data_IF_880627374316
#
_entry.id   IF_880627374316
#
_cell.length_a   1.000
_cell.length_b   1.000
_cell.length_c   1.000
_cell.angle_alpha   90.00
_cell.angle_beta   90.00
_cell.angle_gamma   90.00
#
_symmetry.space_group_name_H-M   'P 1'
#
loop_
_entity.id
_entity.type
_entity.pdbx_description
1 polymer ?
#
# COMPACT_ATOMS: atom_id res chain seq x y z
N UNK A 1 -15.56 -14.24 -9.24
CA UNK A 1 -15.09 -13.17 -8.55
C UNK A 1 -14.28 -12.25 -9.67
N UNK A 2 -13.23 -12.47 -10.04
CA UNK A 2 -12.92 -11.36 -11.10
C UNK A 2 -13.29 -10.78 -11.97
N UNK A 3 -13.86 -11.71 -12.49
CA UNK A 3 -15.18 -11.47 -13.90
C UNK A 3 -16.39 -10.86 -13.55
N UNK A 4 -16.81 -11.18 -12.26
CA UNK A 4 -17.79 -10.21 -11.65
C UNK A 4 -17.54 -8.83 -11.26
N UNK A 5 -16.58 -8.55 -10.68
CA UNK A 5 -16.16 -7.25 -10.40
C UNK A 5 -15.87 -6.72 -12.00
N UNK A 6 -15.41 -7.08 -12.75
CA UNK A 6 -15.07 -6.27 -14.31
C UNK A 6 -16.71 -6.02 -14.48
N UNK A 7 -17.79 -7.15 -14.55
CA UNK A 7 -18.87 -6.92 -14.95
C UNK A 7 -19.80 -5.49 -14.38
N UNK A 8 -19.41 -5.83 -12.92
CA UNK A 8 -19.84 -4.74 -12.18
C UNK A 8 -19.55 -3.38 -12.51
N UNK A 9 -18.21 -3.36 -13.24
CA UNK A 9 -17.35 -1.89 -13.31
C UNK A 9 -18.00 -1.64 -14.57
N UNK A 10 -18.26 -2.39 -15.74
CA UNK A 10 -19.25 -2.10 -16.77
C UNK A 10 -20.16 -1.39 -16.64
N UNK A 11 -21.15 -2.09 -15.70
CA UNK A 11 -22.49 -2.18 -15.40
C UNK A 11 -22.84 -0.64 -15.17
N UNK A 12 -21.47 0.58 -13.95
CA UNK A 12 -21.88 1.31 -13.47
C UNK A 12 -20.79 2.55 -13.81
N UNK A 13 -19.80 2.33 -14.95
CA UNK A 13 -18.72 3.24 -15.29
C UNK A 13 -19.52 3.42 -16.44
N UNK A 14 -20.25 2.70 -17.34
CA UNK A 14 -20.49 2.84 -19.09
C UNK A 14 -21.30 4.23 -18.61
N UNK A 15 -22.18 4.14 -18.07
CA UNK A 15 -22.68 5.84 -18.15
C UNK A 15 -22.43 6.98 -17.88
N UNK A 16 -20.95 7.22 -17.61
CA UNK A 16 -20.02 8.03 -16.93
C UNK A 16 -18.81 8.08 -17.66
N UNK A 17 -18.50 7.39 -18.30
CA UNK A 17 -16.73 7.33 -18.83
C UNK A 17 -16.88 6.97 -20.35
N UNK A 18 -15.85 7.63 -21.16
CA UNK A 18 -16.20 7.23 -22.93
C UNK A 18 -15.63 6.08 -22.92
N UNK A 19 -15.39 5.23 -23.87
CA UNK A 19 -14.88 3.62 -24.25
C UNK A 19 -13.32 3.74 -23.92
N UNK A 20 -12.98 4.90 -24.59
CA UNK A 20 -11.40 4.75 -24.00
C UNK A 20 -11.28 4.65 -22.35
N UNK A 21 -11.50 5.74 -21.57
CA UNK A 21 -11.56 5.64 -20.17
C UNK A 21 -11.66 4.78 -19.75
N UNK A 22 -12.80 4.39 -20.15
CA UNK A 22 -13.63 2.64 -19.53
C UNK A 22 -12.70 1.33 -19.72
N UNK A 23 -12.17 1.28 -20.81
CA UNK A 23 -11.29 0.26 -21.00
C UNK A 23 -9.55 0.85 -20.43
N UNK A 24 -9.30 1.74 -20.31
CA UNK A 24 -8.67 2.04 -19.16
C UNK A 24 -8.74 1.48 -17.54
N UNK A 25 -10.06 2.38 -17.04
CA UNK A 25 -10.47 1.78 -15.13
C UNK A 25 -10.45 0.32 -15.49
N UNK A 26 -11.04 -0.43 -16.59
CA UNK A 26 -10.81 -2.03 -16.47
C UNK A 26 -9.83 -2.65 -16.43
N UNK A 27 -8.52 -2.40 -16.93
CA UNK A 27 -7.11 -2.51 -16.96
C UNK A 27 -6.52 -2.10 -15.50
N UNK A 28 -6.82 -0.80 -15.20
CA UNK A 28 -6.33 -0.26 -13.85
C UNK A 28 -7.03 -1.33 -12.84
N UNK A 29 -8.57 -1.28 -12.88
CA UNK A 29 -9.40 -2.96 -12.15
C UNK A 29 -8.76 -3.88 -11.63
N UNK A 30 -7.92 -4.57 -12.85
CA UNK A 30 -7.52 -5.56 -12.89
C UNK A 30 -6.11 -5.73 -12.29
N UNK A 31 -5.31 -4.62 -12.39
CA UNK A 31 -3.87 -4.54 -11.68
C UNK A 31 -4.03 -4.38 -10.11
N UNK A 32 -4.50 -3.16 -10.02
CA UNK A 32 -5.22 -2.85 -8.72
C UNK A 32 -5.84 -3.55 -7.48
N UNK A 33 -7.56 -3.85 -8.17
CA UNK A 33 -7.95 -4.66 -7.42
C UNK A 33 -7.79 -5.96 -6.89
N UNK A 34 -7.56 -6.70 -5.63
CA UNK A 34 -6.77 -7.64 -5.40
C UNK A 34 -7.96 -8.41 -4.66
N UNK A 35 -9.22 -7.76 -4.21
CA UNK A 35 -10.19 -7.74 -3.30
C UNK A 35 -11.40 -7.28 -3.55
N UNK A 36 -12.31 -7.20 -2.56
CA UNK A 36 -13.88 -6.20 -3.02
C UNK A 36 -13.95 -5.59 -1.43
N UNK A 37 -12.80 -5.69 -0.65
CA UNK A 37 -12.56 -4.65 0.39
C UNK A 37 -13.46 -3.35 -0.19
N UNK A 38 -13.84 -2.19 1.10
CA UNK A 38 -13.92 -1.21 0.90
C UNK A 38 -13.12 -0.35 0.65
N UNK A 39 -11.94 -1.02 1.38
CA UNK A 39 -10.67 0.36 0.82
C UNK A 39 -10.39 0.27 -0.61
N UNK A 40 -10.18 -1.05 -1.61
CA UNK A 40 -9.84 -1.62 -2.47
C UNK A 40 -10.67 -0.62 -3.49
N UNK A 41 -11.82 -0.52 -3.31
CA UNK A 41 -13.44 -0.31 -4.07
C UNK A 41 -13.11 1.68 -3.72
N UNK A 42 -12.65 2.03 -2.96
CA UNK A 42 -12.61 3.82 -2.40
C UNK A 42 -11.37 4.17 -3.66
N UNK A 43 -10.03 3.66 -2.80
CA UNK A 43 -9.12 3.69 -3.86
C UNK A 43 -8.93 3.40 -5.81
N UNK A 44 -10.27 2.66 -6.13
CA UNK A 44 -10.20 2.50 -7.49
C UNK A 44 -11.17 3.21 -7.68
N UNK A 45 -12.28 4.09 -7.19
CA UNK A 45 -13.01 5.14 -8.04
C UNK A 45 -12.21 5.80 -7.74
N UNK A 46 -11.79 6.49 -6.42
CA UNK A 46 -10.89 8.22 -6.35
C UNK A 46 -9.43 7.67 -7.69
N UNK A 47 -9.01 6.88 -7.91
CA UNK A 47 -7.66 6.94 -9.11
C UNK A 47 -8.67 6.88 -10.13
N UNK A 48 -9.60 6.44 -10.49
CA UNK A 48 -10.90 6.63 -12.18
C UNK A 48 -11.08 8.06 -11.91
N UNK A 49 -11.95 8.37 -10.68
CA UNK A 49 -12.14 9.98 -10.62
C UNK A 49 -10.98 11.11 -10.94
N UNK A 50 -10.18 10.62 -10.64
CA UNK A 50 -8.64 11.80 -10.58
C UNK A 50 -8.47 11.73 -11.77
N UNK A 51 -8.38 10.60 -12.66
CA UNK A 51 -7.82 10.03 -13.95
C UNK A 51 -9.18 10.98 -14.91
N UNK A 52 -10.26 11.00 -14.61
CA UNK A 52 -11.44 11.13 -15.42
C UNK A 52 -11.75 13.03 -14.92
N UNK A 53 -11.23 13.60 -13.70
CA UNK A 53 -11.73 14.65 -13.44
C UNK A 53 -12.93 15.12 -12.98
N UNK A 54 -13.70 13.94 -12.54
CA UNK A 54 -14.99 13.80 -12.11
C UNK A 54 -15.27 14.36 -10.87
N UNK A 55 -16.34 15.44 -10.99
CA UNK A 55 -16.99 15.67 -9.22
C UNK A 55 -17.25 15.04 -8.38
N UNK A 56 -17.56 15.63 -7.29
CA UNK A 56 -17.08 14.95 -5.83
C UNK A 56 -18.74 14.22 -5.34
N UNK A 57 -19.84 14.33 -6.14
CA UNK A 57 -21.47 14.05 -6.53
C UNK A 57 -21.36 13.38 -7.46
N UNK A 58 -20.74 13.27 -8.46
CA UNK A 58 -20.22 11.19 -9.33
C UNK A 58 -19.61 11.19 -8.71
N UNK A 59 -18.49 10.90 -7.95
CA UNK A 59 -17.85 9.92 -7.23
C UNK A 59 -18.46 9.24 -6.27
N UNK A 60 -19.47 10.12 -5.47
CA UNK A 60 -20.50 9.21 -4.21
C UNK A 60 -21.48 8.54 -5.17
N UNK A 61 -21.70 9.02 -6.04
CA UNK A 61 -22.69 8.15 -7.17
C UNK A 61 -22.23 6.46 -7.38
N UNK A 62 -20.72 6.72 -8.26
CA UNK A 62 -20.33 6.02 -8.37
C UNK A 62 -19.70 4.76 -7.32
N UNK A 63 -19.21 5.01 -6.11
CA UNK A 63 -19.06 4.46 -4.88
C UNK A 63 -20.84 3.71 -4.53
N UNK A 64 -21.33 4.23 -4.38
CA UNK A 64 -22.53 3.60 -4.15
C UNK A 64 -23.30 2.31 -5.24
N UNK A 65 -23.58 2.80 -6.34
CA UNK A 65 -23.88 2.25 -7.72
C UNK A 65 -22.77 0.43 -7.95
N UNK A 66 -21.79 0.85 -7.76
CA UNK A 66 -20.49 -0.01 -7.90
C UNK A 66 -20.72 -0.90 -6.23
N UNK A 67 -20.66 -0.46 -5.62
CA UNK A 67 -20.84 -1.07 -4.42
C UNK A 67 -22.22 -2.06 -4.26
N UNK A 68 -23.16 -1.12 -4.79
CA UNK A 68 -24.32 -2.46 -4.97
C UNK A 68 -24.30 -2.91 -6.14
N UNK A 69 -23.52 -2.66 -7.32
CA UNK A 69 -23.32 -3.64 -8.27
C UNK A 69 -22.47 -4.90 -8.29
N UNK A 70 -21.59 -4.96 -6.72
CA UNK A 70 -20.86 -6.32 -6.41
C UNK A 70 -21.90 -7.45 -5.75
N UNK A 71 -22.68 -6.37 -5.04
CA UNK A 71 -23.63 -7.53 -4.54
C UNK A 71 -24.95 -7.93 -4.64
N UNK A 72 -25.24 -7.59 -5.92
CA UNK A 72 -26.66 -8.13 -6.62
C UNK A 72 -25.85 -8.74 -7.69
N UNK A 73 -27.15 -9.60 -8.03
CA UNK A 73 -27.06 -11.15 -8.80
C UNK A 73 -26.13 -10.74 -9.99
N UNK A 74 -25.40 -11.98 -10.13
CA UNK A 74 -24.20 -12.18 -11.39
C UNK A 74 -25.09 -12.02 -12.69
N UNK A 75 -26.31 -12.49 -13.15
CA UNK A 75 -27.01 -12.74 -14.05
C UNK A 75 -27.68 -11.07 -14.24
N UNK A 76 -27.47 -10.07 -13.42
CA UNK A 76 -27.90 -9.34 -14.25
C UNK A 76 -27.21 -8.04 -14.45
N UNK A 77 -25.43 -8.58 -14.22
CA UNK A 77 -24.35 -7.88 -15.06
C UNK A 77 -24.26 -7.97 -16.47
N UNK A 78 -24.07 -6.75 -16.98
CA UNK A 78 -23.42 -7.09 -18.34
C UNK A 78 -22.70 -7.93 -18.85
N UNK A 79 -22.14 -8.21 -20.03
CA UNK A 79 -21.03 -9.52 -20.76
C UNK A 79 -19.46 -9.14 -20.14
N UNK A 80 -18.72 -9.83 -19.67
CA UNK A 80 -17.42 -9.78 -19.26
C UNK A 80 -16.48 -9.03 -20.88
N UNK A 81 -15.95 -7.64 -20.87
CA UNK A 81 -15.52 -7.42 -22.10
C UNK A 81 -13.75 -7.95 -21.75
N UNK A 82 -13.31 -8.60 -20.86
CA UNK A 82 -12.60 -8.69 -20.78
C UNK A 82 -11.60 -9.81 -22.08
N UNK A 83 -12.20 -10.84 -22.47
CA UNK A 83 -11.88 -11.41 -23.36
C UNK A 83 -11.86 -10.23 -24.47
N UNK A 84 -12.40 -9.88 -25.25
CA UNK A 84 -12.39 -8.74 -26.08
C UNK A 84 -11.43 -7.74 -26.30
N UNK A 85 -11.25 -7.21 -24.62
CA UNK A 85 -9.87 -6.14 -24.73
C UNK A 85 -8.38 -6.99 -24.60
N UNK A 86 -8.75 -8.13 -24.15
CA UNK A 86 -7.39 -8.98 -24.47
C UNK A 86 -7.42 -8.99 -26.09
N UNK A 87 -8.14 -9.68 -26.94
CA UNK A 87 -7.79 -9.87 -27.97
C UNK A 87 -7.33 -8.86 -28.80
N UNK A 88 -8.10 -7.01 -28.35
CA UNK A 88 -7.29 -6.23 -28.55
C UNK A 88 -5.94 -5.88 -28.21
N UNK A 89 -5.34 -6.21 -27.32
CA UNK A 89 -4.39 -5.59 -26.61
C UNK A 89 -3.51 -6.75 -27.64
N UNK A 90 -3.53 -7.80 -28.01
CA UNK A 90 -2.87 -8.90 -28.21
C UNK A 90 -2.66 -8.10 -30.17
N UNK A 91 -4.19 -7.73 -30.28
CA UNK A 91 -3.82 -7.48 -31.90
C UNK A 91 -3.07 -5.88 -32.06
N UNK A 92 -2.24 -5.27 -31.09
CA UNK A 92 -1.73 -4.02 -31.06
C UNK A 92 0.15 -4.41 -30.84
N UNK A 93 0.15 -5.97 -30.37
CA UNK A 93 1.57 -6.36 -30.65
C UNK A 93 2.04 -6.72 -31.90
N UNK A 94 2.46 -6.17 -32.71
CA UNK A 94 3.50 -6.30 -34.07
C UNK A 94 3.72 -7.56 -33.52
N UNK A 95 2.67 -8.98 -34.38
CA UNK A 95 3.15 -10.30 -34.71
C UNK A 95 4.47 -10.32 -35.33
N UNK A 96 4.90 -11.02 -34.33
CA UNK A 96 7.10 -11.77 -34.50
C UNK A 96 7.00 -11.88 -36.05
N UNK A 97 7.66 -11.57 -36.39
CA UNK A 97 7.90 -11.71 -37.92
C UNK A 97 8.21 -13.33 -38.12
N UNK A 98 7.85 -14.37 -38.63
CA UNK A 98 8.26 -15.84 -38.88
C UNK A 98 10.08 -16.17 -38.65
N UNK A 99 10.34 -16.75 -38.43
CA UNK A 99 12.18 -17.12 -38.06
C UNK A 99 12.08 -17.56 -39.67
N UNK A 100 13.13 -16.94 -40.07
CA UNK A 100 13.75 -17.09 -41.71
C UNK A 100 14.80 -18.16 -41.11
N UNK A 101 14.85 -19.45 -42.27
CA UNK A 101 15.83 -20.16 -42.10
C UNK A 101 17.10 -19.73 -41.77
N UNK A 102 17.99 -20.65 -41.21
CA UNK A 102 19.23 -20.21 -40.71
C UNK A 102 20.39 -20.26 -41.82
N UNK A 103 20.60 -19.08 -42.26
CA UNK A 103 21.76 -18.44 -43.23
C UNK A 103 22.58 -17.62 -41.98
N UNK A 104 23.75 -18.48 -42.00
CA UNK A 104 25.19 -17.75 -41.34
C UNK A 104 25.93 -16.47 -42.12
N UNK A 105 25.83 -14.93 -41.67
CA UNK A 105 26.71 -14.17 -42.11
C UNK A 105 26.71 -13.04 -41.10
N UNK A 106 28.00 -13.16 -40.97
CA UNK A 106 29.25 -11.58 -40.62
C UNK A 106 28.68 -10.36 -39.76
N UNK A 107 28.76 -10.00 -39.08
CA UNK A 107 28.77 -8.54 -38.82
C UNK A 107 29.82 -7.21 -40.06
N UNK A 108 28.87 -6.39 -38.98
CA UNK A 108 30.13 -5.28 -39.06
C UNK A 108 29.46 -3.81 -37.83
N UNK A 109 30.33 -4.03 -37.02
CA UNK A 109 30.37 -2.86 -36.13
C UNK A 109 29.98 -0.90 -36.26
N UNK A 110 29.20 -1.08 -35.09
CA UNK A 110 28.42 0.63 -35.22
C UNK A 110 29.38 1.11 -34.06
N UNK A 111 30.11 1.98 -34.06
CA UNK A 111 30.91 2.74 -32.71
C UNK A 111 29.71 3.48 -31.85
N UNK A 112 29.89 3.53 -30.48
CA UNK A 112 29.30 4.58 -30.16
C UNK A 112 29.64 5.87 -29.68
N UNK A 113 28.52 6.96 -30.34
CA UNK A 113 28.41 8.46 -29.76
C UNK A 113 28.86 8.29 -28.30
N UNK A 114 29.70 8.95 -27.66
CA UNK A 114 29.75 8.78 -26.17
C UNK A 114 29.39 10.32 -26.33
N UNK A 115 27.82 10.65 -25.60
CA UNK A 115 27.67 11.86 -25.71
C UNK A 115 27.81 12.56 -24.00
N UNK A 116 29.11 13.31 -23.46
CA UNK A 116 29.02 13.41 -21.96
C UNK A 116 28.87 14.10 -21.34
N UNK A 117 27.54 14.76 -21.40
CA UNK A 117 26.28 15.27 -20.85
C UNK A 117 25.33 13.91 -19.83
N UNK A 118 25.23 13.01 -20.99
CA UNK A 118 24.21 11.99 -20.40
C UNK A 118 25.19 11.08 -19.48
N UNK A 119 26.49 10.80 -19.59
CA UNK A 119 27.25 10.13 -18.87
C UNK A 119 28.02 11.03 -16.97
N UNK A 120 27.92 12.03 -17.14
CA UNK A 120 27.31 13.37 -16.24
C UNK A 120 26.53 13.34 -15.16
N UNK A 121 25.61 13.10 -15.86
CA UNK A 121 24.03 13.28 -15.46
C UNK A 121 24.26 11.91 -14.48
N UNK A 122 24.35 10.73 -15.47
CA UNK A 122 24.05 9.65 -14.81
C UNK A 122 25.16 9.10 -13.25
N UNK A 123 26.68 9.92 -13.60
CA UNK A 123 27.44 9.74 -12.57
C UNK A 123 26.89 10.97 -11.61
N UNK A 124 26.35 11.62 -11.68
CA UNK A 124 25.77 12.52 -10.26
C UNK A 124 24.72 11.98 -9.63
N UNK A 125 23.66 11.26 -10.17
CA UNK A 125 22.94 10.53 -10.03
C UNK A 125 23.02 9.10 -9.61
N UNK A 126 24.25 8.63 -9.54
CA UNK A 126 25.18 7.57 -9.02
C UNK A 126 25.36 7.98 -7.42
N UNK A 127 26.12 9.10 -7.31
CA UNK A 127 26.32 9.99 -6.24
C UNK A 127 25.12 10.52 -5.11
N UNK A 128 24.19 9.93 -5.21
CA UNK A 128 22.97 9.97 -3.50
C UNK A 128 23.66 8.95 -2.93
N UNK A 129 23.74 9.86 -1.40
CA UNK A 129 24.44 9.24 -0.58
C UNK A 129 24.13 8.22 0.01
N UNK A 130 25.08 6.96 0.14
CA UNK A 130 24.61 5.96 0.75
C UNK A 130 24.27 5.97 1.83
N UNK A 131 23.10 5.46 1.65
CA UNK A 131 22.50 5.10 3.18
C UNK A 131 22.87 3.86 3.53
N UNK A 132 23.74 4.43 4.85
CA UNK A 132 24.35 3.05 5.45
C UNK A 132 23.13 2.26 5.74
N UNK A 133 23.33 0.86 5.60
CA UNK A 133 22.79 -0.38 5.75
C UNK A 133 22.86 -0.43 7.18
N UNK A 134 21.92 0.24 7.81
CA UNK A 134 21.88 0.12 9.34
C UNK A 134 21.35 -1.43 9.22
N UNK A 135 21.88 -2.90 10.22
CA UNK A 135 21.60 -3.86 10.71
C UNK A 135 20.13 -3.56 10.54
N UNK A 136 19.01 -4.45 10.35
CA UNK A 136 17.54 -4.54 9.95
C UNK A 136 16.67 -4.81 10.77
N UNK A 137 17.15 -4.80 12.00
CA UNK A 137 16.78 -5.32 13.57
C UNK A 137 15.64 -4.70 13.95
N UNK A 138 15.92 -3.29 14.10
CA UNK A 138 14.46 -1.88 14.82
C UNK A 138 13.45 -2.22 13.97
N UNK A 139 13.22 -2.15 12.46
CA UNK A 139 12.42 -2.06 12.08
C UNK A 139 11.74 -2.99 11.97
N UNK A 140 12.04 -4.20 11.91
CA UNK A 140 11.53 -5.87 11.75
C UNK A 140 10.65 -6.15 12.78
N UNK A 141 11.94 -5.34 14.21
CA UNK A 141 10.92 -6.09 15.32
C UNK A 141 9.44 -5.02 16.00
N UNK A 142 9.87 -3.41 15.36
CA UNK A 142 8.95 -2.48 15.35
C UNK A 142 7.99 -3.13 14.53
N UNK A 143 7.55 -3.06 13.45
CA UNK A 143 6.91 -3.87 12.31
C UNK A 143 5.97 -5.08 12.79
N UNK A 144 6.79 -5.89 13.50
CA UNK A 144 6.42 -7.42 14.44
C UNK A 144 4.98 -6.91 15.36
N UNK A 145 5.63 -5.56 16.08
CA UNK A 145 4.76 -5.24 17.49
C UNK A 145 3.56 -4.06 16.83
N UNK A 146 3.71 -3.85 15.40
CA UNK A 146 2.53 -2.78 15.04
C UNK A 146 1.27 -3.97 14.45
N UNK A 147 1.98 -4.73 14.00
CA UNK A 147 0.94 -6.44 13.32
C UNK A 147 0.29 -6.83 14.46
N UNK A 148 0.79 -6.81 15.73
CA UNK A 148 0.44 -7.66 16.82
C UNK A 148 -0.57 -6.62 17.47
N UNK A 149 -0.78 -5.51 17.43
CA UNK A 149 -0.86 -4.57 18.16
C UNK A 149 -2.35 -4.53 17.09
N UNK A 150 -2.28 -3.86 15.60
CA UNK A 150 -3.02 -3.70 15.05
C UNK A 150 -4.28 -4.98 14.90
N UNK A 151 -3.57 -6.35 14.82
CA UNK A 151 -4.60 -7.62 14.45
C UNK A 151 -5.14 -7.25 16.31
N UNK A 152 -4.67 -7.53 17.43
CA UNK A 152 -4.99 -7.34 18.70
C UNK A 152 -6.45 -6.83 18.79
N UNK A 153 -6.33 -5.39 18.46
CA UNK A 153 -7.31 -4.47 18.34
C UNK A 153 -8.35 -4.59 17.50
N UNK A 154 -8.29 -5.13 15.96
CA UNK A 154 -8.85 -5.80 15.07
C UNK A 154 -10.00 -6.58 15.53
N UNK A 155 -9.24 -7.27 16.51
CA UNK A 155 -9.89 -8.93 16.44
C UNK A 155 -10.80 -8.51 17.46
N UNK A 156 -10.31 -7.60 18.86
CA UNK A 156 -11.29 -7.65 20.19
C UNK A 156 -11.90 -6.43 20.11
N UNK A 157 -11.97 -5.42 19.74
CA UNK A 157 -11.73 -4.20 19.54
C UNK A 157 -12.65 -2.92 18.29
N UNK A 158 -12.76 -3.71 17.19
CA UNK A 158 -13.01 -3.12 15.72
C UNK A 158 -13.17 -2.43 15.76
N UNK A 159 -14.76 -1.76 16.21
CA UNK A 159 -14.95 -0.18 16.22
C UNK A 159 -13.58 1.16 16.70
N UNK A 160 -13.07 0.64 17.75
CA UNK A 160 -12.14 0.82 18.58
C UNK A 160 -10.80 1.44 17.17
N UNK A 161 -10.51 0.82 16.36
CA UNK A 161 -9.05 0.25 15.69
C UNK A 161 -9.33 2.24 14.78
N UNK A 162 -10.80 2.46 14.26
CA UNK A 162 -10.76 3.77 13.62
C UNK A 162 -10.59 4.70 14.31
N UNK A 163 -11.02 5.00 15.76
CA UNK A 163 -9.96 6.17 16.62
C UNK A 163 -8.90 5.59 17.06
N UNK A 164 -8.16 4.74 17.22
CA UNK A 164 -6.87 4.91 17.13
C UNK A 164 -6.06 5.01 16.40
N UNK A 165 -6.51 4.72 15.06
CA UNK A 165 -5.56 5.28 14.46
C UNK A 165 -5.92 6.64 14.16
N UNK A 166 -7.49 7.75 14.37
CA UNK A 166 -7.03 9.10 13.93
C UNK A 166 -6.29 9.65 15.03
N UNK A 167 -6.46 9.42 16.18
CA UNK A 167 -5.55 9.55 17.37
C UNK A 167 -4.00 9.44 17.23
N UNK A 168 -3.68 8.48 16.62
CA UNK A 168 -2.55 7.95 16.33
C UNK A 168 -2.18 9.18 15.50
N UNK A 169 -2.98 9.47 14.16
CA UNK A 169 -2.22 10.18 12.97
C UNK A 169 -2.41 11.73 13.59
N UNK A 170 -3.37 11.95 14.08
CA UNK A 170 -3.73 13.50 15.09
C UNK A 170 -2.07 13.92 15.96
N UNK A 171 -1.84 13.14 16.21
CA UNK A 171 -0.50 13.06 17.47
C UNK A 171 0.71 12.59 16.62
N UNK A 172 0.63 12.62 15.52
CA UNK A 172 2.06 11.82 15.08
C UNK A 172 2.28 13.27 14.31
N UNK A 173 1.39 14.21 13.74
CA UNK A 173 1.99 15.92 13.62
C UNK A 173 2.92 16.39 14.65
N UNK A 174 2.70 16.30 15.71
CA UNK A 174 3.33 16.40 16.89
C UNK A 174 4.74 16.14 17.53
N UNK A 175 4.95 14.65 16.67
CA UNK A 175 6.14 13.90 17.22
C UNK A 175 7.50 14.06 16.47
N UNK A 176 8.45 13.85 16.57
CA UNK A 176 9.84 14.40 17.04
C UNK A 176 10.52 13.12 15.67
N UNK A 177 9.44 12.52 15.14
CA UNK A 177 9.76 11.70 14.20
C UNK A 177 9.74 12.28 12.75
N UNK A 178 11.23 11.78 11.80
CA UNK A 178 11.84 12.28 10.60
C UNK A 178 10.33 12.16 9.99
N UNK A 179 10.01 13.47 9.07
CA UNK A 179 8.67 13.85 8.40
C UNK A 179 8.39 12.90 7.12
N UNK A 180 9.74 12.26 6.50
CA UNK A 180 9.12 11.11 6.01
C UNK A 180 9.17 9.43 6.32
N UNK A 181 9.45 9.36 7.72
CA UNK A 181 8.91 8.22 8.32
C UNK A 181 7.33 8.40 9.07
N UNK A 182 7.00 9.66 9.44
CA UNK A 182 5.22 10.26 9.18
C UNK A 182 5.02 9.61 8.52
N UNK A 183 5.36 10.11 7.06
CA UNK A 183 4.49 10.03 5.77
C UNK A 183 4.20 8.39 5.72
N UNK A 184 5.33 7.54 5.63
CA UNK A 184 5.20 5.84 5.77
C UNK A 184 4.36 5.91 6.87
N UNK A 185 4.38 6.08 8.27
CA UNK A 185 3.28 5.16 8.78
C UNK A 185 1.83 5.78 8.77
N UNK A 186 1.98 7.15 8.19
CA UNK A 186 0.51 7.36 7.91
C UNK A 186 -0.15 6.42 6.30
N UNK A 187 0.63 6.00 5.66
CA UNK A 187 0.41 5.03 4.82
C UNK A 187 0.26 3.89 4.87
N UNK A 188 1.37 3.17 6.07
CA UNK A 188 0.89 2.17 6.78
C UNK A 188 -0.48 1.91 7.71
N UNK A 189 -1.31 3.09 7.99
CA UNK A 189 -2.44 2.86 8.65
C UNK A 189 -3.46 3.07 7.61
N UNK A 190 -3.31 3.29 6.19
CA UNK A 190 -4.57 3.16 5.41
C UNK A 190 -4.43 1.49 5.00
N UNK A 191 -3.68 0.58 5.49
CA UNK A 191 -3.13 -0.78 5.06
C UNK A 191 -3.50 -1.04 6.61
N UNK A 192 -3.74 -0.82 7.24
CA UNK A 192 -3.14 -1.37 8.71
C UNK A 192 -3.05 -2.79 8.98
N UNK A 193 -3.57 -3.78 8.78
CA UNK A 193 -3.85 -5.46 8.79
C UNK A 193 -2.91 -6.05 7.52
N UNK A 194 -2.57 -5.45 6.38
CA UNK A 194 -1.82 -5.88 5.38
C UNK A 194 -0.51 -5.40 4.92
N UNK A 195 -0.28 -4.25 5.86
CA UNK A 195 0.90 -3.49 5.83
C UNK A 195 2.24 -4.26 7.15
N UNK A 196 3.10 -4.64 6.18
CA UNK A 196 4.06 -5.12 7.01
C UNK A 196 4.76 -4.68 7.87
N UNK A 197 4.66 -2.70 7.96
CA UNK A 197 5.34 -2.33 9.52
C UNK A 197 6.61 -1.81 9.35
N UNK A 198 7.47 -2.46 8.42
CA UNK A 198 8.99 -2.41 8.10
C UNK A 198 9.36 -0.94 7.50
N UNK A 199 9.12 0.09 9.02
CA UNK A 199 9.59 1.57 8.41
C UNK A 199 11.12 1.67 8.52
N UNK A 200 11.64 1.78 7.97
CA UNK A 200 12.86 2.57 7.41
C UNK A 200 13.50 3.52 8.51
N UNK A 201 13.47 3.78 9.66
CA UNK A 201 13.56 4.83 10.51
C UNK A 201 14.93 4.09 11.92
N UNK A 202 15.49 5.13 12.70
CA UNK A 202 16.35 5.02 13.25
C UNK A 202 15.02 4.41 14.77
N UNK A 203 16.16 4.16 15.46
CA UNK A 203 15.78 2.94 16.91
C UNK A 203 14.77 4.54 17.42
N UNK A 204 15.48 5.60 18.04
CA UNK A 204 14.87 6.84 18.05
C UNK A 204 13.55 7.22 17.60
N UNK A 205 13.47 7.49 16.31
CA UNK A 205 12.28 7.32 15.45
C UNK A 205 10.91 6.06 15.37
N UNK A 206 11.57 5.61 15.67
CA UNK A 206 10.43 3.90 15.84
C UNK A 206 10.34 3.90 17.10
N UNK A 207 11.18 4.13 18.01
CA UNK A 207 10.60 4.29 19.89
C UNK A 207 9.46 5.39 19.99
N UNK A 208 9.72 6.77 19.18
CA UNK A 208 8.96 7.63 19.35
C UNK A 208 7.73 6.98 18.40
N UNK A 209 7.88 6.94 17.49
CA UNK A 209 6.18 6.09 16.96
C UNK A 209 5.66 5.10 17.73
N UNK A 210 6.02 4.43 17.93
CA UNK A 210 5.59 3.19 19.60
C UNK A 210 5.23 4.32 20.38
N UNK A 211 5.38 4.97 20.85
CA UNK A 211 5.19 6.14 22.18
C UNK A 211 3.66 6.54 21.46
N UNK A 212 3.84 7.42 20.09
CA UNK A 212 2.84 7.64 19.57
C UNK A 212 1.14 6.82 19.22
N UNK A 213 1.20 5.65 19.37
CA UNK A 213 0.32 4.30 19.62
C UNK A 213 0.10 3.94 20.69
N UNK A 214 0.85 3.83 21.99
CA UNK A 214 0.60 3.71 22.83
C UNK A 214 -0.14 5.09 23.62
N UNK A 215 0.08 6.26 22.91
CA UNK A 215 -0.61 7.37 23.77
C UNK A 215 -2.53 7.08 23.44
N UNK A 216 -2.69 6.78 21.81
CA UNK A 216 -3.49 6.19 21.10
C UNK A 216 -4.49 5.22 21.75
N UNK A 217 -3.85 4.38 22.20
CA UNK A 217 -4.44 3.03 22.64
C UNK A 217 -4.70 3.63 24.04
N UNK A 218 -3.99 4.73 24.66
CA UNK A 218 -4.79 4.84 26.03
C UNK A 218 -5.72 5.56 26.09
N UNK A 219 -5.85 6.51 24.69
CA UNK A 219 -7.22 7.68 24.79
C UNK A 219 -8.58 6.62 24.27
N UNK A 220 -8.01 5.63 23.53
CA UNK A 220 -9.13 4.29 23.08
C UNK A 220 -9.72 3.41 24.60
N UNK A 221 -8.90 2.79 24.93
CA UNK A 221 -9.16 1.79 26.03
C UNK A 221 -8.34 2.38 27.37
N UNK A 222 -8.35 3.59 27.83
CA UNK A 222 -7.48 4.02 29.21
C UNK A 222 -6.53 3.18 29.68
N UNK A 223 -5.50 3.39 30.37
CA UNK A 223 -4.80 3.04 30.80
C UNK A 223 -4.37 1.35 30.76
N UNK A 224 -5.08 0.77 31.61
CA UNK A 224 -4.51 -0.75 31.69
C UNK A 224 -5.07 -1.42 30.67
N UNK A 225 -5.92 -0.97 29.47
CA UNK A 225 -5.92 -1.46 27.91
C UNK A 225 -5.36 -1.28 27.31
N UNK A 226 -4.40 -0.38 27.32
CA UNK A 226 -3.54 0.14 26.62
C UNK A 226 -1.85 -0.74 27.01
N UNK A 227 -1.88 -0.80 28.37
CA UNK A 227 -0.87 -1.52 29.07
C UNK A 227 -1.18 -3.26 28.71
N UNK A 228 -2.51 -3.55 28.24
CA UNK A 228 -2.52 -5.10 28.20
C UNK A 228 -2.38 -5.30 26.55
N UNK A 229 -2.68 -4.39 25.49
CA UNK A 229 -2.41 -4.46 24.47
C UNK A 229 -1.25 -4.04 23.81
N UNK A 230 -0.35 -3.11 24.77
CA UNK A 230 0.92 -3.35 24.24
C UNK A 230 1.68 -4.72 24.63
N UNK A 231 1.29 -5.30 25.90
CA UNK A 231 2.44 -6.09 26.29
C UNK A 231 1.98 -7.72 25.50
N UNK A 232 0.58 -7.71 25.25
CA UNK A 232 0.30 -8.53 23.87
C UNK A 232 1.34 -8.44 23.10
N UNK A 233 1.61 -7.49 22.23
CA UNK A 233 1.96 -7.05 21.03
C UNK A 233 3.29 -7.00 21.55
N UNK A 234 4.06 -6.83 22.86
CA UNK A 234 5.48 -7.07 22.65
C UNK A 234 5.61 -8.69 23.04
N UNK A 235 4.75 -9.67 23.46
CA UNK A 235 4.87 -10.80 24.10
C UNK A 235 5.23 -11.67 22.15
N UNK A 236 4.04 -10.63 21.19
CA UNK A 236 4.41 -11.31 19.91
C UNK A 236 5.10 -11.17 19.61
N UNK A 237 5.83 -9.49 19.31
CA UNK A 237 7.14 -9.41 18.75
C UNK A 237 8.34 -9.94 19.71
N UNK A 238 8.70 -10.23 20.51
CA UNK A 238 9.23 -11.32 21.19
C UNK A 238 9.43 -12.94 20.54
N UNK A 239 8.47 -12.93 19.79
CA UNK A 239 8.28 -14.46 19.54
C UNK A 239 9.38 -14.45 17.93
N UNK A 240 9.70 -13.65 17.76
CA UNK A 240 10.02 -13.03 16.12
C UNK A 240 11.55 -14.07 16.28
N UNK A 241 12.19 -14.20 15.29
CA UNK A 241 13.97 -14.77 15.63
C UNK A 241 14.58 -13.72 15.48
N UNK A 242 14.13 -12.43 14.93
CA UNK A 242 15.12 -11.21 15.31
C UNK A 242 15.56 -10.58 16.63
N UNK A 243 14.48 -10.70 17.42
CA UNK A 243 14.52 -10.51 18.56
C UNK A 243 15.16 -11.38 19.99
N UNK A 244 15.77 -12.60 19.09
CA UNK A 244 17.33 -12.62 20.04
C UNK A 244 18.19 -11.76 20.02
N UNK A 245 18.57 -11.28 18.92
CA UNK A 245 19.69 -10.27 18.59
C UNK A 245 19.04 -8.77 19.52
N UNK A 246 17.88 -8.49 18.93
CA UNK A 246 17.23 -7.04 19.42
C UNK A 246 15.56 -7.16 20.10
N UNK A 247 16.17 -7.42 21.65
CA UNK A 247 14.44 -7.53 22.26
C UNK A 247 13.53 -6.29 21.97
N UNK A 248 12.57 -6.14 21.60
CA UNK A 248 11.22 -5.37 21.53
C UNK A 248 11.50 -3.70 22.88
N UNK A 249 11.79 -5.03 23.84
CA UNK A 249 11.67 -3.99 25.35
C UNK A 249 12.75 -2.71 24.99
N UNK A 250 14.04 -2.78 24.10
CA UNK A 250 14.98 -1.95 24.27
C UNK A 250 14.09 -0.74 23.40
N UNK A 251 12.82 -0.74 22.52
CA UNK A 251 12.52 0.20 21.98
C UNK A 251 11.23 1.21 22.96
N UNK A 252 11.44 0.62 24.16
CA UNK A 252 10.05 1.08 25.03
C UNK A 252 11.39 1.35 26.25
N UNK A 253 12.52 0.97 26.42
CA UNK A 253 13.54 1.62 27.06
C UNK A 253 13.53 2.96 26.96
N UNK A 254 14.07 3.32 25.49
CA UNK A 254 14.47 5.35 24.98
C UNK A 254 12.90 6.10 25.20
N UNK A 255 12.20 5.28 25.60
CA UNK A 255 10.78 6.28 25.60
C UNK A 255 10.53 6.79 27.17
N UNK A 256 10.99 7.87 27.68
CA UNK A 256 10.71 8.67 28.89
C UNK A 256 8.93 8.62 29.29
N UNK A 257 9.27 7.91 30.98
CA UNK A 257 7.84 7.94 31.27
C UNK A 257 6.99 6.80 30.64
N UNK A 258 7.42 5.70 30.23
CA UNK A 258 6.68 4.12 29.87
C UNK A 258 7.36 3.52 31.08
N UNK A 259 6.40 2.58 31.96
CA UNK A 259 6.67 2.11 33.02
C UNK A 259 5.50 0.99 32.56
N UNK A 260 6.07 -0.23 31.87
CA UNK A 260 5.26 -1.23 31.56
C UNK A 260 5.61 -2.87 32.68
#
# INVERSE_FOLDING_TARGET
MQATRRRAAVAVFSDLLEEAALTEALWLQHESMRGENVSDIIAFVDAVAQRNLLDSASVKRLYNGFYKALRENPDRLPLDPWPSMQAARAAIRPSAPPPPPVAATVAPASAPVINPVAVALAAAQAAAPVQAQVPQEPPVIFGALMRAIVAEVFQHHREALDEVRKDALQRLDASMAAPALRQQFRSGWSRALQHDWQLPGTHADLAELTRVVYMALGDAFGRAGADQVLKRGLDAAEAVPEAKVFSPRRLLATIKGLRI
#
